data_IF_976591316326
#
_entry.id   IF_976591316326
#
_cell.length_a   1.000
_cell.length_b   1.000
_cell.length_c   1.000
_cell.angle_alpha   90.00
_cell.angle_beta   90.00
_cell.angle_gamma   90.00
#
_symmetry.space_group_name_H-M   'P 1'
#
loop_
_entity.id
_entity.type
_entity.pdbx_description
1 polymer ?
#
# COMPACT_ATOMS: atom_id res chain seq x y z
N UNK A 1 8.92 12.08 13.77
CA UNK A 1 8.46 10.74 14.32
C UNK A 1 9.54 9.57 13.89
N UNK A 2 10.12 9.21 15.13
CA UNK A 2 11.00 7.55 14.95
C UNK A 2 10.29 6.63 14.18
N UNK A 3 10.58 6.13 12.87
CA UNK A 3 9.43 5.67 12.38
C UNK A 3 10.57 3.81 12.25
N UNK A 4 10.02 3.17 12.29
CA UNK A 4 10.71 1.23 11.97
C UNK A 4 9.94 1.10 10.28
N UNK A 5 11.07 0.60 9.80
CA UNK A 5 10.22 -0.54 8.61
C UNK A 5 10.41 -2.16 9.08
N UNK A 6 9.72 -2.80 8.88
CA UNK A 6 9.43 -4.21 9.48
C UNK A 6 9.14 -5.10 8.11
N UNK A 7 10.03 -5.73 7.76
CA UNK A 7 10.38 -6.55 6.49
C UNK A 7 11.36 -5.36 5.83
N UNK A 8 12.62 -5.12 6.39
CA UNK A 8 12.97 -4.04 5.71
C UNK A 8 13.97 -4.39 4.27
N UNK A 9 14.89 -5.56 4.33
CA UNK A 9 15.48 -6.63 3.50
C UNK A 9 14.63 -6.90 2.45
N UNK A 10 13.41 -6.62 1.97
CA UNK A 10 12.49 -7.33 0.92
C UNK A 10 12.34 -5.90 0.36
N UNK A 11 12.10 -6.33 -1.25
CA UNK A 11 12.27 -5.00 -2.14
C UNK A 11 11.49 -4.23 -1.64
N UNK A 12 9.80 -4.13 -1.20
CA UNK A 12 9.12 -3.23 -0.65
C UNK A 12 9.82 -2.25 0.27
N UNK A 13 10.54 -3.16 1.54
CA UNK A 13 10.92 -2.55 2.48
C UNK A 13 11.91 -1.59 2.03
N UNK A 14 12.92 -1.90 1.09
CA UNK A 14 14.06 -1.44 0.83
C UNK A 14 13.44 0.11 0.08
N UNK A 15 12.52 -0.01 -0.49
CA UNK A 15 11.72 1.32 -1.15
C UNK A 15 11.51 2.18 0.29
N UNK A 16 10.23 2.07 1.42
CA UNK A 16 10.14 2.40 2.48
C UNK A 16 11.70 3.18 2.92
N UNK A 17 12.86 2.13 2.83
CA UNK A 17 13.71 2.60 3.41
C UNK A 17 14.51 4.00 2.92
N UNK A 18 14.74 3.57 1.34
CA UNK A 18 15.05 4.89 0.42
C UNK A 18 13.95 6.09 0.23
N UNK A 19 12.73 5.94 0.62
CA UNK A 19 11.88 6.81 0.82
C UNK A 19 12.06 8.07 1.98
N UNK A 20 12.33 7.16 3.24
CA UNK A 20 12.31 7.52 4.44
C UNK A 20 13.68 8.67 4.74
N UNK A 21 14.70 8.38 4.12
CA UNK A 21 15.73 8.75 3.70
C UNK A 21 15.99 10.36 3.99
N UNK A 22 15.29 10.90 3.98
CA UNK A 22 15.46 12.13 3.46
C UNK A 22 13.65 12.66 3.86
N UNK A 23 12.99 11.72 4.26
CA UNK A 23 11.83 12.43 4.72
C UNK A 23 11.68 13.10 5.99
N UNK A 24 10.89 14.53 5.96
CA UNK A 24 11.19 15.99 6.79
C UNK A 24 10.33 15.67 8.54
N UNK A 25 9.54 14.48 8.31
CA UNK A 25 9.07 14.64 9.47
C UNK A 25 9.09 13.16 10.12
N UNK A 26 9.61 12.07 9.06
CA UNK A 26 9.63 10.91 9.34
C UNK A 26 11.76 9.97 9.66
N UNK A 27 11.80 9.70 10.76
CA UNK A 27 13.55 9.99 10.95
C UNK A 27 13.33 7.32 11.09
N UNK A 28 14.11 7.28 9.93
CA UNK A 28 14.16 5.52 10.23
C UNK A 28 15.24 5.38 11.42
N UNK A 29 14.60 5.11 12.38
CA UNK A 29 14.85 4.74 13.81
C UNK A 29 15.54 2.72 13.86
N UNK A 30 14.34 2.14 13.11
CA UNK A 30 14.44 0.73 13.23
C UNK A 30 14.13 0.00 11.98
N UNK A 31 15.36 -1.15 11.20
CA UNK A 31 15.05 -1.50 10.32
C UNK A 31 14.79 -3.25 11.04
N UNK A 32 14.04 -3.62 10.61
CA UNK A 32 13.84 -5.08 11.14
C UNK A 32 13.11 -5.95 9.71
N UNK A 33 13.71 -7.20 10.55
CA UNK A 33 13.34 -8.40 9.22
C UNK A 33 13.27 -9.85 9.59
N UNK A 34 13.58 -10.78 8.80
CA UNK A 34 13.69 -12.24 9.73
C UNK A 34 14.77 -12.33 10.53
N UNK A 35 14.54 -13.21 11.21
CA UNK A 35 15.60 -14.18 12.51
C UNK A 35 17.29 -14.56 11.41
N UNK A 36 16.96 -14.57 9.71
CA UNK A 36 18.06 -14.79 9.33
C UNK A 36 18.85 -13.67 9.02
N UNK A 37 17.94 -12.66 8.93
CA UNK A 37 19.14 -11.19 8.86
C UNK A 37 19.17 -10.46 10.44
N UNK A 38 18.74 -10.43 11.03
CA UNK A 38 18.47 -10.18 12.62
C UNK A 38 19.95 -10.24 13.09
N UNK A 39 20.73 -9.26 13.90
CA UNK A 39 21.99 -9.31 14.38
C UNK A 39 22.84 -8.53 13.21
N UNK A 40 22.50 -8.76 11.90
CA UNK A 40 23.79 -8.34 11.01
C UNK A 40 23.14 -6.34 10.71
N UNK A 41 23.97 -5.76 10.36
CA UNK A 41 24.08 -4.48 9.51
C UNK A 41 23.23 -4.69 8.61
N UNK A 42 22.30 -3.81 8.14
CA UNK A 42 21.39 -3.76 6.95
C UNK A 42 22.60 -3.76 5.68
N UNK A 43 23.42 -3.09 5.51
CA UNK A 43 24.30 -3.29 4.29
C UNK A 43 24.57 -4.71 4.39
N UNK A 44 25.30 -5.49 5.04
CA UNK A 44 25.10 -6.98 5.33
C UNK A 44 24.26 -7.67 5.17
N UNK A 45 22.99 -7.72 5.32
CA UNK A 45 21.40 -8.64 5.59
C UNK A 45 21.10 -7.91 4.02
N UNK A 46 21.05 -7.12 3.35
CA UNK A 46 20.93 -6.59 1.84
C UNK A 46 21.58 -7.20 1.14
N UNK A 47 22.94 -7.10 0.86
CA UNK A 47 23.78 -7.34 0.43
C UNK A 47 23.69 -7.13 -1.10
N UNK A 48 23.75 -7.88 -2.15
CA UNK A 48 23.77 -7.95 -3.54
C UNK A 48 22.34 -7.66 -4.12
N UNK A 49 21.50 -7.87 -2.89
CA UNK A 49 19.91 -7.61 -3.31
C UNK A 49 19.27 -6.27 -3.31
N UNK A 50 20.10 -5.43 -2.70
CA UNK A 50 19.78 -3.90 -2.87
C UNK A 50 18.91 -3.90 -4.39
N UNK A 51 17.60 -3.44 -4.64
CA UNK A 51 17.04 -3.54 -6.02
C UNK A 51 16.47 -1.65 -6.32
N UNK A 52 17.03 -1.31 -5.12
CA UNK A 52 16.43 0.14 -5.35
C UNK A 52 17.23 1.10 -6.57
N UNK A 53 17.30 2.28 -7.66
CA UNK A 53 17.66 2.91 -8.80
C UNK A 53 19.11 3.60 -7.58
N UNK A 54 18.57 4.34 -6.43
CA UNK A 54 19.65 4.91 -6.11
C UNK A 54 20.44 3.97 -4.85
N UNK A 55 21.51 4.81 -4.93
CA UNK A 55 22.46 4.09 -4.11
C UNK A 55 22.16 3.86 -2.49
N UNK A 56 22.13 2.99 -1.67
CA UNK A 56 21.57 2.49 -0.41
C UNK A 56 22.23 3.74 0.17
N UNK A 57 21.24 4.30 1.11
CA UNK A 57 21.44 5.53 2.00
C UNK A 57 22.58 5.60 3.44
N UNK A 58 23.64 6.17 3.38
CA UNK A 58 24.59 5.77 4.02
C UNK A 58 24.36 5.64 5.50
N UNK A 59 23.29 6.47 6.01
CA UNK A 59 22.38 6.55 7.10
C UNK A 59 22.38 5.20 7.59
N UNK A 60 21.80 4.24 6.82
CA UNK A 60 21.11 2.87 7.12
C UNK A 60 22.01 2.04 6.71
N UNK A 61 23.24 1.92 6.07
CA UNK A 61 24.02 1.06 6.34
C UNK A 61 24.31 -0.19 7.50
N UNK A 62 24.90 0.76 8.53
CA UNK A 62 25.63 0.54 9.83
C UNK A 62 24.60 0.25 10.61
N UNK A 63 23.13 0.45 10.15
CA UNK A 63 21.77 -0.21 11.58
C UNK A 63 22.12 -1.36 11.33
N UNK A 64 21.96 -1.97 12.90
CA UNK A 64 21.40 -3.61 12.72
C UNK A 64 20.12 -4.06 12.76
N UNK A 65 20.28 -4.85 11.85
CA UNK A 65 18.84 -5.14 11.50
C UNK A 65 17.77 -6.25 12.67
N UNK A 66 16.77 -5.17 13.68
CA UNK A 66 16.00 -6.54 15.06
C UNK A 66 15.70 -7.62 14.44
N UNK A 67 15.31 -8.13 15.09
CA UNK A 67 14.05 -9.51 14.79
C UNK A 67 12.54 -8.93 14.94
N UNK A 68 11.69 -9.08 13.40
CA UNK A 68 10.79 -8.67 12.94
C UNK A 68 9.79 -9.12 14.46
N UNK A 69 9.74 -10.24 15.04
CA UNK A 69 8.92 -10.96 15.98
C UNK A 69 9.22 -10.45 17.72
N UNK A 70 10.24 -9.76 17.55
CA UNK A 70 10.31 -9.39 19.01
C UNK A 70 9.85 -8.00 18.82
N UNK A 71 8.72 -7.98 18.70
CA UNK A 71 7.69 -6.96 18.98
C UNK A 71 7.85 -5.72 19.60
N UNK A 72 8.35 -6.34 21.32
CA UNK A 72 8.17 -5.51 22.26
C UNK A 72 9.81 -4.28 21.95
N UNK A 73 10.89 -5.02 21.32
CA UNK A 73 11.90 -4.56 21.35
C UNK A 73 11.63 -3.38 20.18
N UNK A 74 10.94 -3.49 19.12
CA UNK A 74 10.64 -2.90 18.07
C UNK A 74 10.24 -1.51 18.71
N UNK A 75 8.73 -2.03 19.04
CA UNK A 75 7.74 -1.09 19.51
C UNK A 75 8.28 -0.18 19.98
N UNK A 76 9.28 0.05 21.15
CA UNK A 76 9.54 0.55 22.51
C UNK A 76 10.81 1.63 21.81
N UNK A 77 10.99 1.47 19.95
CA UNK A 77 11.92 2.60 19.56
C UNK A 77 11.57 3.23 18.58
N UNK A 78 9.98 3.17 18.39
CA UNK A 78 9.27 4.04 17.23
C UNK A 78 8.29 4.60 17.86
N UNK A 79 7.66 5.07 16.91
CA UNK A 79 6.11 5.81 17.38
C UNK A 79 5.35 5.36 16.63
N UNK A 80 5.75 4.61 15.42
CA UNK A 80 5.06 3.45 14.28
C UNK A 80 6.00 2.92 13.22
N UNK A 81 5.31 1.93 12.95
CA UNK A 81 6.21 0.67 11.86
C UNK A 81 5.42 1.23 11.05
N UNK A 82 5.91 0.99 9.22
CA UNK A 82 5.74 0.26 7.93
C UNK A 82 6.08 -0.83 8.06
N UNK A 83 4.92 -2.01 7.44
CA UNK A 83 4.91 -2.84 7.70
C UNK A 83 5.37 -3.86 6.40
N UNK A 84 5.95 -4.73 5.54
CA UNK A 84 6.24 -5.09 4.26
C UNK A 84 7.01 -6.84 4.21
N UNK A 85 6.63 -6.98 5.40
CA UNK A 85 7.27 -8.47 5.45
C UNK A 85 6.03 -9.61 4.63
N UNK A 86 6.76 -10.96 3.87
CA UNK A 86 6.62 -11.52 3.33
C UNK A 86 6.55 -12.98 4.13
N UNK A 87 5.21 -13.22 4.14
CA UNK A 87 5.19 -14.58 5.04
C UNK A 87 3.34 -15.42 4.87
N UNK A 88 3.51 -15.84 5.20
CA UNK A 88 1.70 -16.64 5.82
C UNK A 88 0.51 -15.41 5.96
N UNK A 89 -0.57 -15.39 5.06
CA UNK A 89 -1.77 -14.36 5.74
C UNK A 89 -1.99 -14.47 7.11
N UNK A 90 -1.89 -15.74 7.77
CA UNK A 90 -2.18 -16.13 9.20
C UNK A 90 -1.19 -15.15 10.10
N UNK A 91 -0.09 -15.66 9.35
CA UNK A 91 1.70 -15.01 10.12
C UNK A 91 1.74 -13.30 9.98
N UNK A 92 0.71 -12.98 8.88
CA UNK A 92 1.01 -11.93 8.99
C UNK A 92 0.37 -10.77 9.61
N UNK A 93 -0.91 -11.44 9.96
CA UNK A 93 -2.19 -10.85 10.67
C UNK A 93 -1.68 -10.92 12.48
N UNK A 94 -1.08 -12.16 12.83
CA UNK A 94 -1.03 -12.42 13.54
C UNK A 94 0.41 -11.33 14.27
N UNK A 95 1.20 -10.79 13.22
CA UNK A 95 2.60 -10.23 13.80
C UNK A 95 1.54 -8.66 13.45
N UNK A 96 0.87 -8.47 12.84
CA UNK A 96 0.65 -6.61 12.62
C UNK A 96 -0.21 -6.68 14.07
N UNK A 97 -1.43 -7.38 14.34
CA UNK A 97 -1.93 -7.28 15.30
C UNK A 97 -1.01 -7.27 17.07
N UNK A 98 0.16 -8.29 16.83
CA UNK A 98 0.96 -8.23 17.85
C UNK A 98 1.69 -6.57 18.60
N UNK A 99 1.75 -6.38 16.69
CA UNK A 99 2.58 -4.40 16.75
C UNK A 99 1.64 -3.41 17.24
N UNK A 100 0.39 -3.70 16.92
CA UNK A 100 -0.82 -2.97 17.42
C UNK A 100 -1.08 -3.19 18.86
N UNK A 101 -1.03 -4.09 20.05
CA UNK A 101 -1.21 -4.75 20.70
C UNK A 101 -0.37 -4.30 21.92
N UNK A 102 0.96 -3.80 21.39
CA UNK A 102 2.33 -3.33 21.89
C UNK A 102 1.95 -1.69 21.91
N UNK A 103 0.49 -1.75 21.65
CA UNK A 103 0.56 0.26 21.09
C UNK A 103 1.57 0.95 20.12
N UNK A 104 2.16 0.00 19.65
CA UNK A 104 2.52 0.49 18.05
C UNK A 104 1.73 0.50 16.97
N UNK A 105 1.37 1.60 16.27
CA UNK A 105 0.63 1.89 15.26
C UNK A 105 1.41 0.63 13.71
N UNK A 106 0.64 0.32 12.99
CA UNK A 106 1.32 -0.45 11.84
C UNK A 106 0.38 0.22 10.60
N UNK A 107 1.65 1.06 9.75
CA UNK A 107 1.20 0.99 8.23
C UNK A 107 1.65 0.11 7.52
N UNK A 108 0.29 -0.72 7.06
CA UNK A 108 1.27 -1.95 6.33
C UNK A 108 0.50 -2.18 4.90
N UNK A 109 1.74 -2.45 3.87
CA UNK A 109 2.00 -2.86 2.37
C UNK A 109 1.18 -3.89 2.26
N UNK A 110 1.03 -5.04 3.51
CA UNK A 110 0.48 -6.65 3.32
C UNK A 110 -1.11 -6.59 2.68
N UNK A 111 -1.69 -7.22 2.27
CA UNK A 111 -2.83 -7.55 1.94
C UNK A 111 -3.51 -8.67 3.35
N UNK A 112 -2.77 -8.89 4.37
CA UNK A 112 -3.97 -9.59 5.29
C UNK A 112 -4.99 -9.23 5.61
N UNK A 113 -5.35 -7.80 5.89
CA UNK A 113 -6.00 -7.24 6.33
C UNK A 113 -6.77 -6.21 5.74
N UNK A 114 -6.10 -6.53 4.43
CA UNK A 114 -7.36 -5.29 3.65
C UNK A 114 -8.99 -6.12 3.32
N UNK A 115 -9.01 -6.71 4.14
CA UNK A 115 -10.50 -7.56 4.13
C UNK A 115 -11.27 -7.56 5.77
N UNK A 116 -10.55 -6.89 6.50
CA UNK A 116 -10.98 -6.61 7.81
C UNK A 116 -11.45 -5.55 8.03
N UNK A 117 -12.93 -5.73 8.28
CA UNK A 117 -14.11 -4.70 8.42
C UNK A 117 -13.78 -3.22 9.08
N UNK A 118 -12.55 -3.77 9.93
CA UNK A 118 -12.63 -2.18 11.02
C UNK A 118 -10.99 -1.71 10.73
N UNK A 119 -10.05 -2.54 9.54
CA UNK A 119 -9.40 -1.76 9.33
C UNK A 119 -9.25 -1.10 8.04
N UNK A 120 -9.19 0.21 8.35
CA UNK A 120 -9.07 0.90 6.98
C UNK A 120 -8.08 0.85 5.93
N UNK A 121 -8.53 0.54 4.71
CA UNK A 121 -7.56 0.43 3.37
C UNK A 121 -7.45 2.48 2.54
N UNK A 122 -6.96 2.74 2.49
CA UNK A 122 -6.15 4.15 2.34
C UNK A 122 -6.06 4.48 1.15
N UNK A 123 -6.46 5.16 0.27
CA UNK A 123 -5.64 6.09 -0.42
C UNK A 123 -6.05 7.25 -0.20
N UNK A 124 -5.11 8.56 0.60
CA UNK A 124 -5.31 9.63 1.38
C UNK A 124 -6.33 10.85 0.89
N UNK A 125 -6.39 10.60 -0.66
CA UNK A 125 -6.67 11.75 -1.81
C UNK A 125 -8.19 11.18 -1.76
N UNK A 126 -8.68 10.03 -1.62
CA UNK A 126 -10.11 9.18 -1.72
C UNK A 126 -10.95 9.14 -0.72
N UNK A 127 -9.98 8.49 0.58
CA UNK A 127 -11.20 7.87 1.58
C UNK A 127 -9.90 7.89 2.65
N UNK A 128 -9.53 9.58 3.26
CA UNK A 128 -9.10 9.79 4.09
C UNK A 128 -10.13 9.94 5.74
N UNK A 129 -10.97 10.12 5.56
CA UNK A 129 -12.35 9.55 6.56
C UNK A 129 -12.36 8.31 6.92
N UNK A 130 -11.85 7.14 6.08
CA UNK A 130 -12.21 5.93 6.99
C UNK A 130 -10.94 5.56 7.94
N UNK A 131 -10.28 6.57 8.33
CA UNK A 131 -9.26 6.69 9.71
C UNK A 131 -10.41 6.77 10.59
N UNK A 132 -11.47 7.15 10.79
CA UNK A 132 -12.55 7.07 11.61
C UNK A 132 -13.08 5.34 12.28
N UNK A 133 -12.64 4.64 11.20
CA UNK A 133 -13.02 3.03 11.86
C UNK A 133 -12.15 2.87 12.76
N UNK A 134 -10.78 3.27 13.60
CA UNK A 134 -9.59 2.77 13.81
C UNK A 134 -10.31 3.20 15.37
N UNK A 135 -11.31 3.81 16.08
CA UNK A 135 -11.59 3.51 17.31
C UNK A 135 -12.84 2.00 17.78
N UNK A 136 -13.00 1.79 16.53
CA UNK A 136 -13.72 0.45 16.75
C UNK A 136 -12.75 -0.74 16.69
N UNK A 137 -12.29 -0.64 15.91
CA UNK A 137 -10.27 -1.45 15.92
C UNK A 137 -9.78 -1.80 17.08
N UNK A 138 -9.52 -0.04 17.73
CA UNK A 138 -8.74 -0.31 18.79
C UNK A 138 -10.25 -0.38 20.32
N UNK A 139 -11.14 -0.63 20.22
CA UNK A 139 -11.98 -1.25 20.85
C UNK A 139 -11.99 -3.15 20.68
N UNK A 140 -12.08 -3.32 19.18
CA UNK A 140 -11.83 -4.47 19.37
C UNK A 140 -10.65 -5.28 19.82
N UNK A 141 -9.32 -4.27 19.26
CA UNK A 141 -7.97 -4.74 19.72
C UNK A 141 -7.68 -4.34 21.38
N UNK A 142 -8.15 -3.94 21.90
CA UNK A 142 -7.84 -3.27 23.32
C UNK A 142 -6.91 -2.14 23.48
N UNK A 143 -6.64 -1.79 22.51
CA UNK A 143 -5.69 -1.28 22.91
C UNK A 143 -6.26 0.66 22.67
N UNK A 144 -5.44 1.69 22.83
CA UNK A 144 -5.11 3.18 23.80
C UNK A 144 -4.43 3.44 22.05
N UNK A 145 -3.33 3.11 21.52
CA UNK A 145 -2.70 4.04 20.30
C UNK A 145 -2.44 3.00 19.22
N UNK A 146 -2.47 1.89 19.52
CA UNK A 146 -2.13 0.75 18.75
C UNK A 146 -3.08 0.63 17.83
N UNK A 147 -3.12 0.88 16.44
CA UNK A 147 -4.08 0.38 15.41
C UNK A 147 -3.54 -0.23 13.78
N UNK A 148 -3.70 -0.82 12.94
CA UNK A 148 -3.68 -1.32 11.79
C UNK A 148 -4.37 -0.85 10.46
N UNK A 149 -3.78 0.05 9.61
CA UNK A 149 -4.02 0.50 8.57
C UNK A 149 -3.51 0.20 7.24
N UNK A 150 -4.10 -0.41 6.37
CA UNK A 150 -3.31 -0.74 5.11
C UNK A 150 -3.34 -0.11 3.93
N UNK A 151 -2.31 -0.39 3.14
CA UNK A 151 -2.28 -0.14 1.69
C UNK A 151 -3.17 -1.38 0.81
N UNK A 152 -3.95 -0.45 -0.28
CA UNK A 152 -4.54 -0.94 -1.47
C UNK A 152 -3.66 -1.81 -2.08
N UNK A 153 -4.20 -2.79 -3.08
CA UNK A 153 -2.90 -3.62 -4.32
C UNK A 153 -2.92 -2.14 -4.73
N UNK A 154 -1.51 -2.33 -5.57
CA UNK A 154 -0.71 -1.68 -6.32
C UNK A 154 -1.04 -1.31 -7.52
N UNK A 155 -1.91 -2.47 -8.11
CA UNK A 155 -2.61 -2.19 -9.44
C UNK A 155 -3.87 -1.26 -9.54
N UNK A 156 -4.48 -1.33 -8.26
CA UNK A 156 -5.69 -0.39 -8.08
C UNK A 156 -5.19 1.24 -7.92
N UNK A 157 -3.80 1.10 -8.07
CA UNK A 157 -3.45 3.09 -7.90
C UNK A 157 -3.25 3.27 -9.29
N UNK A 158 -2.91 2.62 -10.49
CA UNK A 158 -2.90 3.08 -11.98
C UNK A 158 -4.43 3.38 -12.16
N UNK A 159 -5.66 3.12 -11.77
CA UNK A 159 -6.60 3.41 -12.29
C UNK A 159 -7.93 4.05 -11.34
N UNK A 160 -7.80 3.54 -9.88
CA UNK A 160 -8.65 4.28 -9.03
C UNK A 160 -8.66 5.80 -8.74
N UNK A 161 -7.71 6.27 -8.78
CA UNK A 161 -7.44 7.99 -8.74
C UNK A 161 -8.16 8.95 -9.97
N UNK A 162 -8.04 7.97 -10.83
CA UNK A 162 -8.43 9.00 -12.00
C UNK A 162 -10.24 8.33 -12.15
N UNK A 163 -10.81 7.56 -11.81
CA UNK A 163 -12.02 6.98 -11.76
C UNK A 163 -12.48 7.61 -10.93
N UNK A 164 -12.25 8.09 -9.29
CA UNK A 164 -12.78 8.73 -8.58
C UNK A 164 -13.59 9.67 -8.37
N UNK A 165 -12.69 11.02 -9.18
CA UNK A 165 -13.85 11.92 -9.22
C UNK A 165 -14.60 11.70 -10.35
N UNK A 166 -15.37 11.30 -11.19
CA UNK A 166 -15.96 10.88 -12.03
C UNK A 166 -17.49 9.48 -11.54
N UNK A 167 -16.80 9.34 -10.36
CA UNK A 167 -18.46 8.75 -9.91
C UNK A 167 -19.37 9.64 -9.26
N UNK A 168 -19.33 10.43 -9.12
CA UNK A 168 -20.29 11.80 -9.20
C UNK A 168 -20.88 12.25 -10.52
N UNK A 169 -20.15 12.06 -12.05
CA UNK A 169 -21.19 11.55 -13.17
C UNK A 169 -21.96 10.55 -13.02
N UNK A 170 -21.86 9.74 -12.22
CA UNK A 170 -22.92 8.73 -12.19
C UNK A 170 -22.49 7.36 -13.37
N UNK A 171 -20.74 6.95 -12.31
CA UNK A 171 -20.29 5.56 -12.86
C UNK A 171 -21.07 4.63 -12.60
N UNK A 172 -21.27 3.61 -13.63
CA UNK A 172 -22.02 2.23 -13.05
C UNK A 172 -21.15 0.99 -13.71
N UNK A 173 -20.16 0.81 -14.58
CA UNK A 173 -19.36 -0.57 -14.78
C UNK A 173 -17.75 0.74 -14.97
N UNK A 174 -16.98 -0.26 -14.53
CA UNK A 174 -15.46 -0.58 -15.20
C UNK A 174 -14.86 -1.26 -15.72
N UNK A 175 -14.66 -1.25 -16.80
CA UNK A 175 -13.54 -2.45 -17.24
C UNK A 175 -11.89 -2.10 -17.42
N UNK A 176 -11.54 -2.97 -16.59
CA UNK A 176 -9.88 -2.58 -16.52
C UNK A 176 -9.31 -3.48 -16.64
N UNK A 177 -7.96 -3.39 -17.30
CA UNK A 177 -7.51 -4.35 -17.66
C UNK A 177 -5.84 -3.37 -17.47
N UNK A 178 -5.12 -4.50 -16.61
CA UNK A 178 -3.83 -3.93 -15.86
C UNK A 178 -2.38 -4.14 -16.27
N UNK A 179 -1.46 -3.77 -16.55
CA UNK A 179 -0.37 -4.49 -17.25
C UNK A 179 0.61 -4.16 -16.01
N UNK A 180 0.83 -5.43 -15.34
CA UNK A 180 1.95 -5.39 -14.41
C UNK A 180 3.07 -5.26 -14.47
N UNK A 181 4.00 -4.90 -14.10
CA UNK A 181 5.71 -4.82 -13.97
C UNK A 181 6.35 -5.75 -12.73
N UNK A 182 7.20 -7.07 -13.18
CA UNK A 182 7.42 -7.46 -12.36
C UNK A 182 7.96 -7.78 -11.28
N UNK A 183 8.08 -6.32 -10.99
CA UNK A 183 8.51 -5.87 -9.62
C UNK A 183 7.84 -5.88 -8.76
N UNK A 184 6.07 -6.07 -9.20
CA UNK A 184 4.92 -5.99 -8.59
C UNK A 184 4.70 -7.64 -7.82
N UNK A 185 5.60 -8.36 -8.39
CA UNK A 185 6.07 -10.08 -7.97
C UNK A 185 7.53 -10.08 -6.91
N UNK A 186 7.95 -8.85 -6.82
CA UNK A 186 9.46 -8.65 -6.01
C UNK A 186 10.03 -9.56 -6.28
N UNK A 187 10.32 -9.71 -8.19
CA UNK A 187 11.05 -9.94 -9.03
C UNK A 187 12.18 -9.14 -9.86
N UNK A 188 13.40 -9.08 -11.01
CA UNK A 188 13.84 -8.28 -11.49
C UNK A 188 14.16 -9.46 -12.80
N UNK A 189 14.56 -8.90 -13.57
CA UNK A 189 14.65 -9.86 -15.25
C UNK A 189 16.13 -10.65 -14.58
N UNK A 190 16.77 -10.49 -13.56
CA UNK A 190 17.46 -11.15 -13.38
C UNK A 190 17.47 -12.45 -12.55
N UNK A 191 16.31 -12.31 -11.54
CA UNK A 191 15.65 -13.20 -11.45
C UNK A 191 14.49 -13.46 -11.39
N UNK A 192 14.25 -13.42 -12.27
CA UNK A 192 13.25 -13.91 -13.39
C UNK A 192 12.96 -13.63 -15.05
N UNK A 193 13.94 -14.15 -15.25
CA UNK A 193 14.73 -14.04 -16.75
C UNK A 193 13.86 -14.43 -18.22
N UNK A 194 12.75 -15.51 -17.83
CA UNK A 194 11.87 -16.22 -18.37
C UNK A 194 10.70 -14.72 -18.68
N UNK A 195 10.81 -13.53 -18.14
CA UNK A 195 9.63 -12.30 -18.33
C UNK A 195 10.35 -11.79 -19.41
N UNK A 196 11.36 -11.86 -20.03
CA UNK A 196 12.13 -11.56 -21.17
C UNK A 196 11.06 -11.46 -22.47
N UNK A 197 10.76 -10.63 -22.99
CA UNK A 197 9.87 -10.69 -24.40
C UNK A 197 8.47 -11.54 -23.99
N UNK A 198 8.05 -11.66 -22.69
CA UNK A 198 6.70 -12.78 -22.46
C UNK A 198 6.30 -12.05 -21.60
N UNK A 199 4.86 -12.53 -21.80
CA UNK A 199 3.42 -11.84 -20.69
C UNK A 199 3.09 -13.56 -20.32
N UNK A 200 2.39 -12.81 -19.27
CA UNK A 200 1.36 -13.67 -18.36
C UNK A 200 0.11 -13.03 -18.35
N UNK A 201 -0.62 -13.74 -19.03
CA UNK A 201 -2.38 -12.90 -19.57
C UNK A 201 -2.82 -13.87 -17.84
N UNK A 202 -2.84 -14.09 -16.73
CA UNK A 202 -3.63 -14.00 -15.93
C UNK A 202 -2.26 -14.16 -14.55
N UNK A 203 -2.67 -13.50 -13.40
CA UNK A 203 -2.20 -13.41 -12.15
C UNK A 203 -3.11 -13.36 -11.21
N UNK A 204 -2.73 -14.54 -11.03
CA UNK A 204 -3.40 -15.68 -9.43
C UNK A 204 -3.73 -14.49 -8.50
N UNK A 205 -5.53 -14.49 -8.02
CA UNK A 205 -5.79 -13.62 -6.97
C UNK A 205 -5.88 -12.00 -7.30
N UNK A 206 -5.00 -11.34 -8.60
CA UNK A 206 -5.16 -10.07 -8.70
C UNK A 206 -6.75 -9.25 -9.21
N UNK A 207 -7.62 -10.17 -9.64
CA UNK A 207 -8.37 -9.91 -10.30
C UNK A 207 -9.42 -9.46 -9.38
N UNK A 208 -9.62 -10.70 -8.98
CA UNK A 208 -10.10 -10.57 -7.39
C UNK A 208 -10.48 -9.48 -6.57
N UNK A 209 -8.83 -9.17 -5.94
CA UNK A 209 -8.44 -7.58 -5.47
C UNK A 209 -8.96 -6.60 -6.46
N UNK A 210 -9.16 -6.53 -7.74
CA UNK A 210 -9.22 -5.49 -8.64
C UNK A 210 -10.53 -4.89 -8.73
N UNK A 211 -11.50 -6.56 -8.50
CA UNK A 211 -12.74 -5.96 -8.42
C UNK A 211 -13.80 -5.20 -7.26
N UNK A 212 -12.73 -6.08 -6.08
CA UNK A 212 -13.42 -5.76 -4.20
C UNK A 212 -12.72 -4.54 -4.03
N UNK A 213 -11.42 -4.52 -3.85
CA UNK A 213 -10.76 -3.46 -2.83
C UNK A 213 -11.29 -2.19 -3.53
N UNK A 214 -11.59 -1.28 -4.52
CA UNK A 214 -12.32 -0.58 -4.60
C UNK A 214 -13.74 -0.02 -4.14
N UNK A 215 -14.25 -1.06 -4.42
CA UNK A 215 -15.43 -0.70 -3.70
C UNK A 215 -15.56 -1.01 -1.88
N UNK A 216 -14.24 -1.44 -1.59
CA UNK A 216 -14.26 -0.89 -0.34
C UNK A 216 -13.22 0.58 0.39
N UNK A 217 -12.61 0.92 -1.15
CA UNK A 217 -12.42 1.94 -1.27
C UNK A 217 -13.53 3.25 -1.06
N UNK A 218 -14.10 2.84 -1.96
CA UNK A 218 -15.29 3.93 -1.97
C UNK A 218 -16.81 3.72 -0.95
N UNK A 219 -16.51 2.58 -0.20
CA UNK A 219 -17.50 2.10 0.93
C UNK A 219 -17.56 3.39 1.73
N UNK A 220 -18.02 2.75 2.82
CA UNK A 220 -18.22 4.31 4.48
C UNK A 220 -18.22 3.71 5.22
N UNK A 221 -18.30 3.91 6.47
CA UNK A 221 -18.31 3.69 7.66
C UNK A 221 -19.47 3.31 8.23
N UNK A 222 -20.00 2.08 8.83
CA UNK A 222 -21.37 1.72 9.86
C UNK A 222 -21.25 0.96 10.71
N UNK A 223 -21.66 1.45 12.04
CA UNK A 223 -21.63 0.86 12.93
C UNK A 223 -20.26 0.13 13.46
N UNK A 224 -19.68 0.99 13.02
CA UNK A 224 -17.75 0.81 13.38
C UNK A 224 -17.13 -0.79 12.75
N UNK A 225 -17.43 -0.66 11.29
CA UNK A 225 -16.87 -1.26 10.25
C UNK A 225 -17.31 -0.47 8.81
N UNK A 226 -16.35 -0.81 7.74
CA UNK A 226 -16.31 -0.02 6.69
C UNK A 226 -17.61 -1.57 5.82
N UNK A 227 -18.52 -0.45 5.38
CA UNK A 227 -19.41 -1.34 4.22
C UNK A 227 -18.77 -1.10 2.79
N UNK A 228 -18.95 -1.84 2.27
CA UNK A 228 -19.05 -1.61 0.80
C UNK A 228 -19.07 -1.51 -0.06
N UNK A 229 -18.79 0.18 -1.40
CA UNK A 229 -19.76 0.23 -2.26
C UNK A 229 -20.42 -0.31 -2.78
N UNK A 230 -21.93 -0.53 -3.31
CA UNK A 230 -22.20 -1.37 -4.10
C UNK A 230 -22.08 -0.96 -5.68
N UNK A 231 -21.55 -0.01 -6.23
CA UNK A 231 -21.36 0.57 -7.52
C UNK A 231 -20.29 0.82 -7.81
N UNK A 232 -19.39 1.32 -8.55
CA UNK A 232 -19.81 0.73 -9.94
C UNK A 232 -19.45 -0.72 -10.35
N UNK A 233 -20.08 -1.50 -10.93
CA UNK A 233 -19.78 -2.64 -11.06
C UNK A 233 -18.68 -3.12 -11.93
N UNK A 234 -17.36 -3.67 -11.70
CA UNK A 234 -16.08 -3.62 -11.71
C UNK A 234 -15.86 -5.04 -12.05
N UNK A 235 -15.20 -5.17 -13.51
CA UNK A 235 -14.79 -6.22 -14.03
C UNK A 235 -13.04 -5.93 -14.41
N UNK A 236 -12.03 -7.06 -14.09
CA UNK A 236 -10.83 -6.78 -14.19
C UNK A 236 -9.92 -7.90 -14.77
N UNK A 237 -9.15 -7.50 -15.66
CA UNK A 237 -7.61 -8.62 -16.28
C UNK A 237 -6.82 -8.33 -15.96
N UNK A 238 -5.54 -8.97 -15.58
CA UNK A 238 -4.72 -8.84 -14.71
C UNK A 238 -3.07 -9.50 -15.29
N UNK A 239 -2.50 -8.80 -16.12
CA UNK A 239 -1.66 -9.02 -16.77
C UNK A 239 -0.16 -8.67 -16.30
N UNK A 240 0.96 -9.99 -16.19
CA UNK A 240 2.16 -9.61 -15.96
C UNK A 240 2.85 -9.29 -17.40
N UNK A 241 3.67 -8.03 -17.64
CA UNK A 241 4.41 -7.39 -18.58
C UNK A 241 5.66 -7.47 -18.67
N UNK A 242 6.91 -7.80 -19.65
CA UNK A 242 8.10 -7.65 -19.41
C UNK A 242 8.51 -6.07 -19.18
N UNK A 243 7.95 -5.47 -18.01
CA UNK A 243 8.02 -3.83 -17.53
C UNK A 243 8.93 -4.21 -16.13
N UNK A 244 9.90 -3.31 -16.00
CA UNK A 244 11.00 -3.57 -14.52
C UNK A 244 9.72 -2.87 -13.58
N UNK A 245 9.05 -2.02 -13.47
CA UNK A 245 8.54 -1.04 -12.72
C UNK A 245 7.65 0.08 -13.42
N UNK A 246 6.64 -0.20 -12.06
CA UNK A 246 5.47 0.48 -12.76
C UNK A 246 4.17 -0.18 -13.21
N UNK A 247 3.23 0.35 -12.78
CA UNK A 247 1.88 -0.37 -13.29
C UNK A 247 0.90 0.39 -14.34
N UNK A 248 0.58 -0.11 -14.95
CA UNK A 248 -0.37 0.85 -16.36
C UNK A 248 -1.87 0.28 -16.37
N UNK A 249 -2.58 0.63 -16.74
CA UNK A 249 -4.52 0.37 -16.86
C UNK A 249 -4.37 1.04 -18.22
N UNK A 250 -5.01 -0.05 -18.88
CA UNK A 250 -6.56 0.80 -19.84
C UNK A 250 -7.69 0.46 -18.84
N UNK A 251 -8.42 1.51 -19.21
CA UNK A 251 -9.98 1.23 -18.55
C UNK A 251 -10.94 1.88 -19.48
N UNK A 252 -12.33 0.82 -19.48
CA UNK A 252 -13.61 1.47 -20.01
C UNK A 252 -14.52 2.06 -18.94
N UNK A 253 -15.08 2.84 -19.08
CA UNK A 253 -16.10 3.84 -18.30
C UNK A 253 -17.32 3.92 -18.75
N UNK A 254 -18.57 2.87 -18.15
CA UNK A 254 -19.71 3.42 -18.38
C UNK A 254 -20.49 4.49 -17.35
N UNK A 255 -21.34 5.02 -17.89
CA UNK A 255 -21.72 6.43 -16.92
C UNK A 255 -23.27 5.81 -17.41
N UNK A 256 -24.04 6.41 -16.25
CA UNK A 256 -25.99 6.50 -16.46
C UNK A 256 -26.35 6.89 -17.82
N UNK A 257 -25.58 8.29 -17.45
CA UNK A 257 -26.39 9.32 -18.55
C UNK A 257 -24.61 9.56 -18.89
N UNK A 258 -24.28 10.09 -20.35
CA UNK A 258 -23.30 10.11 -21.01
C UNK A 258 -22.70 11.44 -20.55
N UNK A 259 -21.69 11.69 -19.64
CA UNK A 259 -21.32 13.17 -19.27
C UNK A 259 -20.86 13.73 -20.82
N UNK A 260 -20.79 15.24 -20.45
CA UNK A 260 -19.58 16.12 -21.42
C UNK A 260 -18.40 15.72 -21.28
N UNK A 261 -17.47 16.11 -22.40
CA UNK A 261 -15.97 15.84 -22.20
C UNK A 261 -15.35 16.99 -21.59
N UNK A 262 -16.06 17.88 -21.53
CA UNK A 262 -15.87 19.66 -20.40
C UNK A 262 -15.81 19.08 -18.89
N UNK A 263 -17.15 18.44 -18.70
CA UNK A 263 -17.39 17.55 -17.36
C UNK A 263 -16.05 16.63 -16.44
N UNK A 264 -15.63 15.44 -17.45
CA UNK A 264 -14.64 14.59 -16.95
C UNK A 264 -13.50 15.93 -16.65
N UNK A 265 -13.26 16.82 -18.09
CA UNK A 265 -11.82 17.52 -17.53
C UNK A 265 -12.35 18.07 -16.06
N UNK A 266 -13.23 18.81 -16.06
CA UNK A 266 -13.10 19.62 -15.01
C UNK A 266 -13.14 18.98 -13.30
N UNK A 267 -13.96 17.70 -13.84
CA UNK A 267 -13.97 16.69 -12.57
C UNK A 267 -12.09 16.41 -12.02
N UNK A 268 -11.44 16.26 -13.01
CA UNK A 268 -10.21 15.94 -13.01
C UNK A 268 -9.54 16.59 -12.45
N UNK A 269 -9.40 18.25 -13.56
CA UNK A 269 -8.81 19.55 -12.73
C UNK A 269 -9.04 19.96 -11.60
N UNK A 270 -10.27 19.71 -10.63
CA UNK A 270 -10.58 20.43 -9.70
C UNK A 270 -10.10 19.57 -8.40
N UNK A 271 -10.09 17.96 -8.74
CA UNK A 271 -9.79 17.25 -7.64
C UNK A 271 -8.48 17.08 -6.74
N UNK A 272 -8.62 17.21 -5.60
CA UNK A 272 -7.88 17.44 -4.66
C UNK A 272 -8.30 17.08 -3.27
N UNK A 273 -7.26 15.85 -2.97
CA UNK A 273 -7.89 15.21 -1.49
C UNK A 273 -7.23 16.07 -0.18
N UNK A 274 -7.59 15.22 1.18
CA UNK A 274 -6.76 15.62 2.09
C UNK A 274 -5.50 16.02 2.10
N UNK A 275 -4.59 14.97 1.49
CA UNK A 275 -3.07 15.59 1.23
C UNK A 275 -3.12 16.67 0.70
N UNK A 276 -3.36 17.46 0.10
CA UNK A 276 -3.20 18.90 -0.96
C UNK A 276 -3.77 19.89 0.03
N UNK A 277 -5.01 19.71 0.80
CA UNK A 277 -5.42 20.51 1.48
C UNK A 277 -4.65 20.81 2.80
N UNK A 278 -4.11 19.79 3.37
CA UNK A 278 -3.27 19.89 4.41
C UNK A 278 -1.95 19.84 3.98
N UNK A 279 -1.11 20.47 2.62
CA UNK A 279 0.05 20.79 2.03
C UNK A 279 1.22 19.60 2.88
N UNK A 280 0.54 18.38 2.87
CA UNK A 280 1.14 17.40 3.41
C UNK A 280 2.61 17.37 3.06
N UNK A 281 4.13 16.59 3.11
CA UNK A 281 5.29 16.31 2.85
C UNK A 281 5.18 15.43 1.56
N UNK A 282 5.59 15.72 0.52
CA UNK A 282 5.72 15.07 -1.23
C UNK A 282 3.99 14.72 -1.37
N UNK A 283 3.41 15.19 -0.84
CA UNK A 283 1.85 15.37 -1.55
C UNK A 283 1.73 16.11 -3.02
N UNK A 284 1.28 15.42 -4.53
CA UNK A 284 1.67 16.45 -5.14
C UNK A 284 0.91 17.21 -5.34
N UNK A 285 0.85 18.95 -5.90
CA UNK A 285 0.49 19.79 -5.97
C UNK A 285 -1.27 19.66 -6.72
N UNK A 286 -1.31 18.53 -7.87
CA UNK A 286 -1.50 18.11 -8.82
C UNK A 286 -1.72 16.61 -9.38
N UNK A 287 -2.70 15.96 -8.07
CA UNK A 287 -3.46 14.31 -8.22
C UNK A 287 -3.49 13.49 -9.47
N UNK A 288 -4.06 14.39 -10.04
CA UNK A 288 -4.24 13.48 -11.47
C UNK A 288 -4.22 14.73 -12.63
#
# INVERSE_FOLDING_TARGET
YQVGVVGATGMVGQRFVSLLAQHPWFHLAVVAASPRSAGKTYEEAVGSRWAMPDPMPEQVKNMVVLDASHVEEVASKVDFVFCAVDMKKEEIRALEESYAKAECPVVSNNSAHRSTPDVPMIIPEINADHVAVIEAQRKRLGTKRGFIAVKCNCSLQSYVPAIHPLLDLGVTKVLACTYQAISGAGKTFATWPEMVDNCIPYIGGEEEKSEKEPLKIWGHIENGAIVSAEQPTISAQCIRVPVSDGHLATVAVKFANKPAREDILKAWASFGGEPQKLALPHAPERFI
#
